data_IF_898666391767
#
_entry.id   IF_898666391767
#
_cell.length_a   1.000
_cell.length_b   1.000
_cell.length_c   1.000
_cell.angle_alpha   90.00
_cell.angle_beta   90.00
_cell.angle_gamma   90.00
#
_symmetry.space_group_name_H-M   'P 1'
#
loop_
_entity.id
_entity.type
_entity.pdbx_description
1 polymer ?
#
# COMPACT_ATOMS: atom_id res chain seq x y z
N UNK A 1 37.78 -6.81 31.95
CA UNK A 1 38.01 -6.06 31.54
C UNK A 1 36.95 -6.16 30.02
N UNK A 2 35.62 -5.49 29.94
CA UNK A 2 34.75 -6.34 28.56
C UNK A 2 34.92 -5.25 27.93
N UNK A 3 35.24 -5.22 25.81
CA UNK A 3 35.40 -4.29 25.09
C UNK A 3 34.21 -3.44 25.27
N UNK A 4 34.34 -2.29 24.63
CA UNK A 4 32.76 -1.48 24.54
C UNK A 4 32.91 -2.02 22.91
N UNK A 5 31.47 -1.72 22.75
CA UNK A 5 30.80 -1.99 21.64
C UNK A 5 31.18 -0.54 20.87
N UNK A 6 31.58 -0.25 19.17
CA UNK A 6 31.82 0.49 18.70
C UNK A 6 30.09 0.87 18.01
N UNK A 7 29.49 1.90 18.78
CA UNK A 7 28.36 2.60 17.89
C UNK A 7 28.51 3.75 16.56
N UNK A 8 27.99 3.30 16.06
CA UNK A 8 28.21 3.91 14.51
C UNK A 8 28.04 5.34 14.58
N UNK A 9 28.89 6.29 14.06
CA UNK A 9 28.25 7.64 13.79
C UNK A 9 27.23 8.02 13.19
N UNK A 10 26.03 8.85 13.43
CA UNK A 10 25.00 9.28 12.23
C UNK A 10 26.39 10.45 12.23
N UNK A 11 26.02 10.75 10.54
CA UNK A 11 26.07 11.91 9.60
C UNK A 11 27.39 12.16 8.70
N UNK A 12 27.23 11.76 7.17
CA UNK A 12 27.63 12.59 6.25
C UNK A 12 29.05 12.22 5.58
N UNK A 13 29.55 10.78 5.76
CA UNK A 13 30.39 10.20 4.98
C UNK A 13 29.88 9.04 4.67
N UNK A 14 30.32 8.55 3.69
CA UNK A 14 30.03 7.30 2.88
C UNK A 14 31.66 7.02 3.12
N UNK A 15 32.02 6.43 4.71
CA UNK A 15 32.66 5.53 4.78
C UNK A 15 33.32 4.91 3.89
N UNK A 16 34.70 4.59 3.61
CA UNK A 16 34.59 3.70 2.20
C UNK A 16 34.89 2.16 3.04
N UNK A 17 33.95 1.75 1.78
CA UNK A 17 33.63 0.35 1.99
C UNK A 17 34.94 -0.49 1.97
N UNK A 18 34.79 -1.62 3.12
CA UNK A 18 36.36 -2.38 3.12
C UNK A 18 36.21 -2.93 1.85
N UNK A 19 37.70 -3.01 1.51
CA UNK A 19 37.41 -3.95 0.34
C UNK A 19 37.00 -5.45 0.26
N UNK A 20 36.74 -6.26 1.25
CA UNK A 20 35.80 -7.38 1.75
C UNK A 20 34.21 -7.26 1.50
N UNK A 21 34.00 -5.80 2.20
CA UNK A 21 32.66 -5.67 2.19
C UNK A 21 32.23 -5.22 0.49
N UNK A 22 33.29 -4.78 0.01
CA UNK A 22 33.26 -4.34 -1.82
C UNK A 22 32.79 -5.47 -2.86
N UNK A 23 33.83 -6.43 -2.29
CA UNK A 23 33.75 -7.54 -3.06
C UNK A 23 32.19 -8.50 -2.52
N UNK A 24 31.93 -8.24 -1.58
CA UNK A 24 30.67 -8.80 -1.12
C UNK A 24 29.67 -8.19 -1.65
N UNK A 25 29.54 -7.20 -2.02
CA UNK A 25 28.72 -6.13 -2.54
C UNK A 25 28.65 -6.90 -4.24
N UNK A 26 29.72 -6.82 -4.80
CA UNK A 26 30.05 -7.07 -6.14
C UNK A 26 29.70 -8.33 -6.90
N UNK A 27 29.60 -9.43 -5.97
CA UNK A 27 29.29 -10.53 -5.92
C UNK A 27 27.88 -11.01 -5.95
N UNK A 28 27.12 -10.10 -4.89
CA UNK A 28 25.76 -10.03 -5.06
C UNK A 28 25.28 -9.37 -6.04
N UNK A 29 25.44 -8.60 -6.62
CA UNK A 29 25.28 -7.88 -8.41
C UNK A 29 25.56 -8.55 -9.22
N UNK A 30 26.51 -9.66 -9.26
CA UNK A 30 26.81 -10.65 -9.97
C UNK A 30 25.84 -11.72 -10.11
N UNK A 31 25.85 -11.90 -9.08
CA UNK A 31 24.71 -13.33 -8.76
C UNK A 31 23.56 -12.93 -8.93
N UNK A 32 22.40 -11.30 -9.31
CA UNK A 32 21.81 -11.06 -9.52
C UNK A 32 20.74 -10.58 -8.75
N UNK A 33 21.56 -9.97 -7.74
CA UNK A 33 20.25 -9.69 -6.20
C UNK A 33 19.84 -10.10 -5.13
N UNK A 34 20.01 -12.02 -5.45
CA UNK A 34 18.86 -12.91 -5.31
C UNK A 34 19.22 -13.60 -4.30
N UNK A 35 19.83 -13.41 -3.01
CA UNK A 35 20.19 -13.59 -1.71
C UNK A 35 19.81 -13.09 -0.95
N UNK A 36 18.57 -13.48 -0.16
CA UNK A 36 17.94 -12.77 0.71
C UNK A 36 18.27 -12.33 1.97
N UNK A 37 19.73 -13.12 1.98
CA UNK A 37 20.43 -13.44 3.45
C UNK A 37 21.36 -12.01 3.57
N UNK A 38 21.68 -11.37 2.55
CA UNK A 38 22.73 -10.33 2.35
C UNK A 38 22.04 -9.56 3.63
N UNK A 39 23.50 -9.01 4.14
CA UNK A 39 23.16 -7.38 4.76
C UNK A 39 22.13 -6.78 4.11
N UNK A 40 21.36 -6.34 4.96
CA UNK A 40 20.56 -5.04 4.51
C UNK A 40 20.73 -3.66 3.68
N UNK A 41 22.13 -3.53 4.62
CA UNK A 41 22.88 -2.21 4.01
C UNK A 41 22.93 -1.93 2.39
N UNK A 42 23.36 -3.20 2.21
CA UNK A 42 23.73 -3.63 0.42
C UNK A 42 22.78 -3.63 -0.51
N UNK A 43 21.47 -3.96 0.04
CA UNK A 43 20.34 -3.33 -0.62
C UNK A 43 20.06 -1.94 -0.76
N UNK A 44 20.28 -1.28 0.71
CA UNK A 44 20.25 -0.26 0.61
C UNK A 44 21.10 0.49 -0.31
N UNK A 45 22.15 0.56 -0.43
CA UNK A 45 23.38 0.66 -1.62
C UNK A 45 22.69 0.79 -2.70
N UNK A 46 22.41 -0.69 -3.34
CA UNK A 46 21.54 -0.32 -4.77
C UNK A 46 20.18 0.14 -5.07
N UNK A 47 19.44 0.10 -4.18
CA UNK A 47 18.36 1.25 -3.80
C UNK A 47 18.67 3.02 -3.60
N UNK A 48 19.64 3.23 -3.54
CA UNK A 48 20.10 4.93 -3.16
C UNK A 48 19.96 4.82 -5.11
N UNK A 49 20.97 4.06 -5.98
CA UNK A 49 21.18 4.21 -6.96
C UNK A 49 19.92 4.32 -8.22
N UNK A 50 19.14 3.26 -7.49
CA UNK A 50 17.64 3.29 -8.65
C UNK A 50 17.14 4.84 -7.74
N UNK A 51 17.23 5.08 -7.01
CA UNK A 51 16.63 6.94 -6.20
C UNK A 51 17.10 7.82 -6.96
N UNK A 52 18.21 7.40 -7.59
CA UNK A 52 18.95 8.71 -7.84
C UNK A 52 18.36 8.87 -9.14
N UNK A 53 18.97 7.42 -9.99
CA UNK A 53 18.49 7.26 -11.58
C UNK A 53 16.93 7.80 -11.92
N UNK A 54 15.90 7.58 -10.83
CA UNK A 54 14.56 7.94 -11.14
C UNK A 54 14.48 9.83 -10.87
N UNK A 55 14.58 9.99 -9.61
CA UNK A 55 14.59 11.30 -8.95
C UNK A 55 15.19 12.40 -9.18
N UNK A 56 16.81 11.75 -9.63
CA UNK A 56 17.96 13.24 -10.22
C UNK A 56 17.92 13.02 -11.22
N UNK A 57 18.44 12.26 -11.75
CA UNK A 57 18.65 12.06 -13.51
C UNK A 57 16.92 11.91 -13.88
N UNK A 58 16.01 11.71 -13.48
CA UNK A 58 14.61 11.99 -14.04
C UNK A 58 14.31 11.09 -15.32
N UNK A 59 15.08 9.77 -15.02
CA UNK A 59 15.00 8.90 -16.06
C UNK A 59 13.75 7.98 -16.04
N UNK A 60 12.82 9.16 -16.47
CA UNK A 60 11.04 8.22 -16.30
C UNK A 60 11.25 7.28 -17.00
N UNK A 61 11.30 7.44 -18.46
CA UNK A 61 11.46 6.05 -19.36
C UNK A 61 11.49 4.81 -18.97
N UNK A 62 12.65 4.79 -17.50
CA UNK A 62 13.14 3.36 -16.80
C UNK A 62 11.97 2.98 -16.15
N UNK A 63 11.58 3.89 -15.39
CA UNK A 63 10.65 3.88 -13.71
C UNK A 63 10.03 2.64 -14.40
N UNK A 64 9.38 2.12 -15.06
CA UNK A 64 8.65 0.68 -15.02
C UNK A 64 9.45 -0.37 -14.49
N UNK A 65 10.93 -0.39 -14.99
CA UNK A 65 11.66 -1.47 -14.83
C UNK A 65 12.63 -0.91 -13.40
N UNK A 66 12.52 0.17 -12.86
CA UNK A 66 12.85 0.08 -11.53
C UNK A 66 11.67 -0.51 -10.72
N UNK A 67 10.63 0.10 -10.78
CA UNK A 67 9.49 -0.30 -10.41
C UNK A 67 9.68 -1.68 -9.96
N UNK A 68 9.50 -2.78 -11.00
CA UNK A 68 9.49 -4.01 -11.28
C UNK A 68 10.61 -4.61 -10.61
N UNK A 69 12.21 -3.86 -10.66
CA UNK A 69 12.76 -4.36 -9.60
C UNK A 69 12.80 -3.92 -7.79
N UNK A 70 12.34 -3.06 -7.97
CA UNK A 70 11.81 -2.43 -6.18
C UNK A 70 10.76 -3.56 -5.97
N UNK A 71 9.75 -4.01 -6.52
CA UNK A 71 9.13 -5.18 -6.27
C UNK A 71 9.58 -6.54 -5.69
N UNK A 72 10.54 -6.52 -7.01
CA UNK A 72 11.46 -7.92 -6.71
C UNK A 72 12.15 -7.39 -5.34
N UNK A 73 12.84 -7.08 -5.21
CA UNK A 73 13.61 -6.54 -3.68
C UNK A 73 12.82 -6.43 -2.62
N UNK A 74 11.43 -5.97 -2.58
CA UNK A 74 10.59 -5.95 -1.76
C UNK A 74 9.84 -7.33 -1.26
N UNK A 75 9.62 -8.48 -2.58
CA UNK A 75 9.53 -9.79 -2.08
C UNK A 75 10.92 -10.53 -1.06
N UNK A 76 12.00 -10.29 -1.52
CA UNK A 76 12.81 -10.67 -0.94
C UNK A 76 13.38 -10.50 -0.05
N UNK A 77 13.17 -8.98 0.55
CA UNK A 77 14.05 -8.68 1.59
C UNK A 77 12.95 -7.17 2.81
N UNK A 78 11.39 -7.49 2.09
CA UNK A 78 10.02 -6.74 2.38
C UNK A 78 10.03 -7.12 4.32
N UNK A 79 10.44 -8.24 4.67
CA UNK A 79 10.81 -7.88 6.32
C UNK A 79 11.10 -7.16 6.67
N UNK A 80 12.06 -6.61 6.54
CA UNK A 80 12.75 -5.21 6.81
C UNK A 80 11.88 -3.87 7.32
N UNK A 81 11.99 -3.37 8.46
CA UNK A 81 10.22 -2.40 8.17
C UNK A 81 10.83 -1.10 7.51
N UNK A 82 12.46 -0.87 7.58
CA UNK A 82 13.13 0.30 7.18
C UNK A 82 12.91 0.42 5.55
N UNK A 83 13.52 -0.39 4.80
CA UNK A 83 13.63 -0.83 3.28
C UNK A 83 12.14 -1.06 2.99
N UNK A 84 10.98 -1.73 3.65
CA UNK A 84 9.75 -1.82 3.34
C UNK A 84 9.02 -0.27 2.77
N UNK A 85 9.20 0.86 3.80
CA UNK A 85 8.73 1.61 4.25
C UNK A 85 9.52 2.58 2.69
N UNK A 86 10.35 2.65 2.64
CA UNK A 86 11.43 3.33 1.57
C UNK A 86 10.75 2.89 0.00
N UNK A 87 10.84 1.47 -0.10
CA UNK A 87 10.59 1.15 -1.24
C UNK A 87 9.29 0.79 -1.66
N UNK A 88 7.73 1.17 -0.80
CA UNK A 88 7.03 1.20 -0.72
C UNK A 88 6.79 2.83 -1.57
N UNK A 89 7.13 3.71 -0.90
CA UNK A 89 7.02 4.88 -1.28
C UNK A 89 7.57 5.07 -2.64
N UNK A 90 9.06 4.62 -3.05
CA UNK A 90 9.31 4.49 -4.11
C UNK A 90 8.44 4.28 -5.33
N UNK A 91 7.94 2.87 -5.36
CA UNK A 91 6.67 2.22 -5.94
C UNK A 91 5.32 3.13 -6.27
N UNK A 92 5.03 4.15 -5.46
CA UNK A 92 3.98 5.02 -5.60
C UNK A 92 4.30 6.14 -6.64
N UNK A 93 5.37 6.59 -6.30
CA UNK A 93 6.06 7.58 -7.01
C UNK A 93 6.60 6.91 -8.35
N UNK A 94 6.91 6.52 -8.29
CA UNK A 94 7.47 5.61 -9.39
C UNK A 94 6.14 5.16 -10.88
N UNK A 95 5.07 4.34 -10.36
CA UNK A 95 4.06 4.07 -10.74
C UNK A 95 3.54 5.57 -11.25
N UNK A 96 3.53 6.24 -10.51
CA UNK A 96 2.79 7.75 -11.00
C UNK A 96 3.77 7.97 -12.16
N UNK A 97 4.71 8.11 -11.93
CA UNK A 97 5.46 8.76 -13.08
C UNK A 97 5.48 7.74 -14.52
N UNK A 98 5.37 6.52 -14.11
CA UNK A 98 5.11 5.59 -15.57
C UNK A 98 3.95 6.09 -16.05
N UNK A 99 2.75 5.98 -15.31
CA UNK A 99 1.48 5.94 -15.95
C UNK A 99 0.77 7.57 -15.03
N UNK A 100 0.74 8.70 -16.17
CA UNK A 100 0.06 9.97 -15.81
C UNK A 100 -1.12 9.47 -15.75
N UNK A 101 -1.57 8.71 -15.96
CA UNK A 101 -3.56 8.46 -15.76
C UNK A 101 -3.48 8.09 -14.68
N UNK A 102 -4.16 8.93 -13.81
CA UNK A 102 -4.51 8.37 -12.54
C UNK A 102 -5.64 7.51 -12.55
N UNK A 103 -5.18 6.00 -12.46
CA UNK A 103 -6.12 4.88 -12.36
C UNK A 103 -6.76 4.36 -10.98
N UNK A 104 -8.01 3.90 -10.78
CA UNK A 104 -8.25 4.20 -9.33
C UNK A 104 -7.67 2.63 -9.07
N UNK A 105 -7.30 2.82 -7.57
CA UNK A 105 -6.67 1.45 -6.81
C UNK A 105 -7.70 0.69 -6.50
N UNK A 106 -7.11 -0.35 -6.81
CA UNK A 106 -7.61 -1.67 -6.33
C UNK A 106 -8.34 -1.61 -4.43
N UNK A 107 -9.73 -2.23 -4.17
CA UNK A 107 -9.92 -2.51 -3.08
C UNK A 107 -8.98 -3.73 -2.20
N UNK A 108 -8.50 -3.40 -1.22
CA UNK A 108 -8.27 -4.06 -0.47
C UNK A 108 -8.43 -4.42 1.38
N UNK A 109 -8.44 -5.11 1.93
CA UNK A 109 -8.32 -5.18 2.89
C UNK A 109 -7.37 -4.44 3.78
N UNK A 110 -5.93 -4.42 3.58
CA UNK A 110 -4.86 -3.88 3.58
C UNK A 110 -4.63 -2.72 2.96
N UNK A 111 -5.58 -2.11 2.65
CA UNK A 111 -5.36 -0.75 1.72
C UNK A 111 -4.66 0.26 2.68
N UNK A 112 -4.65 -0.09 4.01
CA UNK A 112 -4.25 1.12 4.90
C UNK A 112 -2.54 1.32 4.66
N UNK A 113 -2.04 2.34 4.32
CA UNK A 113 -0.32 2.35 4.16
C UNK A 113 0.32 3.65 5.84
N UNK A 114 0.23 2.25 6.80
CA UNK A 114 0.82 2.84 7.76
C UNK A 114 0.40 4.13 8.19
N UNK A 115 0.81 4.93 9.09
CA UNK A 115 0.49 6.54 9.18
C UNK A 115 -0.07 7.41 8.24
N UNK A 116 -0.28 7.36 7.28
CA UNK A 116 -0.49 8.71 5.90
C UNK A 116 -1.87 7.43 4.99
N UNK A 117 -2.58 8.46 4.48
CA UNK A 117 -3.05 7.51 3.21
C UNK A 117 -2.48 7.67 2.17
N UNK A 118 -2.45 6.40 1.68
CA UNK A 118 -1.53 5.63 0.16
C UNK A 118 -1.81 7.09 -0.64
N UNK A 119 -0.47 7.14 -1.12
CA UNK A 119 -0.58 8.25 -2.48
C UNK A 119 -1.53 8.08 -3.48
N UNK A 120 -1.70 6.91 -3.94
CA UNK A 120 -2.29 6.51 -5.49
C UNK A 120 -4.10 6.84 -4.79
N UNK A 121 -4.67 6.14 -3.45
CA UNK A 121 -5.93 6.67 -3.04
C UNK A 121 -6.19 8.51 -3.26
N UNK A 122 -4.88 8.79 -2.74
CA UNK A 122 -5.44 10.96 -2.41
C UNK A 122 -4.87 11.34 -3.86
N UNK A 123 -3.96 10.63 -4.67
CA UNK A 123 -4.65 11.20 -6.57
C UNK A 123 -5.83 11.17 -6.85
N UNK A 124 -6.59 9.81 -6.85
CA UNK A 124 -7.40 9.47 -7.74
C UNK A 124 -8.92 10.39 -6.93
N UNK A 125 -8.83 10.13 -6.18
CA UNK A 125 -9.83 11.13 -4.78
C UNK A 125 -9.52 12.79 -5.34
N UNK A 126 -8.02 13.17 -5.39
CA UNK A 126 -8.11 14.47 -5.68
C UNK A 126 -8.44 15.06 -7.18
N UNK A 127 -8.16 13.88 -8.43
CA UNK A 127 -8.73 14.26 -9.10
C UNK A 127 -10.13 14.48 -9.39
N UNK A 128 -10.94 13.30 -8.60
CA UNK A 128 -12.41 13.49 -8.69
C UNK A 128 -12.85 14.58 -8.19
N UNK A 129 -11.97 15.00 -6.95
CA UNK A 129 -12.41 16.75 -6.55
C UNK A 129 -12.33 17.50 -7.45
N UNK A 130 -11.24 17.84 -8.15
CA UNK A 130 -11.08 18.44 -9.16
C UNK A 130 -11.96 18.63 -9.99
N UNK A 131 -12.36 17.59 -10.30
CA UNK A 131 -13.46 17.61 -11.70
C UNK A 131 -15.23 17.47 -11.10
N UNK A 132 -15.00 18.29 -10.19
CA UNK A 132 -16.23 17.99 -9.00
C UNK A 132 -17.47 17.18 -9.27
N UNK A 133 -16.93 15.66 -9.71
CA UNK A 133 -17.44 14.43 -9.51
C UNK A 133 -17.95 14.38 -8.02
N UNK A 134 -19.28 13.64 -7.83
CA UNK A 134 -19.61 12.81 -6.58
C UNK A 134 -18.57 11.57 -6.51
N UNK A 135 -18.37 11.08 -5.34
CA UNK A 135 -17.89 9.86 -5.16
C UNK A 135 -18.67 8.60 -5.31
N UNK A 136 -18.67 7.72 -6.10
CA UNK A 136 -19.54 6.86 -5.80
C UNK A 136 -18.68 5.71 -4.63
N UNK A 137 -19.44 4.45 -4.93
CA UNK A 137 -19.51 3.80 -3.51
C UNK A 137 -18.06 3.04 -3.48
N UNK A 138 -17.14 2.66 -4.34
CA UNK A 138 -16.20 2.49 -4.23
C UNK A 138 -15.03 3.14 -4.04
N UNK A 139 -15.14 4.80 -4.62
CA UNK A 139 -14.34 6.14 -4.48
C UNK A 139 -14.73 5.94 -2.48
N UNK A 140 -15.76 6.02 -2.03
CA UNK A 140 -16.27 6.46 -0.50
C UNK A 140 -15.38 5.32 0.14
N UNK A 141 -15.57 3.98 -0.04
CA UNK A 141 -14.84 2.88 0.31
C UNK A 141 -13.14 2.61 0.63
N UNK A 142 -12.46 2.87 -0.69
CA UNK A 142 -11.46 3.50 -0.86
C UNK A 142 -10.95 4.99 0.20
N UNK A 143 -11.79 5.65 -0.12
CA UNK A 143 -11.22 6.78 1.24
C UNK A 143 -11.73 6.12 2.44
N UNK A 144 -12.69 5.72 2.93
CA UNK A 144 -12.40 5.13 4.37
C UNK A 144 -11.59 3.95 4.60
N UNK A 145 -11.28 3.14 4.33
CA UNK A 145 -10.68 2.49 4.25
C UNK A 145 -8.80 2.69 4.39
N UNK A 146 -8.51 3.52 3.62
CA UNK A 146 -7.18 4.18 3.25
C UNK A 146 -6.96 5.40 4.52
N UNK A 147 -7.86 5.02 5.70
CA UNK A 147 -7.56 6.61 6.59
C UNK A 147 -6.70 6.02 7.65
N UNK A 148 -5.79 6.63 8.17
CA UNK A 148 -4.71 6.52 9.39
C UNK A 148 -5.31 5.72 10.54
N UNK A 149 -6.19 5.96 10.73
CA UNK A 149 -7.19 6.18 11.95
C UNK A 149 -8.66 4.98 11.99
N UNK A 150 -8.99 4.84 10.56
CA UNK A 150 -9.37 3.43 10.17
C UNK A 150 -9.04 1.83 10.07
N UNK A 151 -9.21 1.02 11.28
CA UNK A 151 -9.15 -0.25 11.73
C UNK A 151 -10.27 -0.72 11.05
N UNK A 152 -9.56 -1.83 10.39
CA UNK A 152 -10.81 -2.60 9.61
C UNK A 152 -10.90 -3.64 10.33
N UNK A 153 -12.61 -4.21 11.31
CA UNK A 153 -12.09 -5.54 12.04
C UNK A 153 -11.59 -6.82 11.28
N UNK A 154 -10.85 -7.69 12.23
CA UNK A 154 -10.32 -8.93 11.64
C UNK A 154 -11.83 -9.62 11.12
N UNK A 155 -13.02 -9.98 11.22
CA UNK A 155 -13.74 -10.74 10.66
C UNK A 155 -14.37 -10.28 9.88
N UNK A 156 -14.39 -8.78 9.12
CA UNK A 156 -14.43 -7.64 7.90
C UNK A 156 -13.43 -8.05 7.55
N UNK A 157 -12.28 -8.10 7.67
CA UNK A 157 -10.85 -8.59 6.82
C UNK A 157 -10.95 -9.80 5.71
N UNK A 158 -11.94 -10.81 6.58
CA UNK A 158 -11.72 -12.15 6.06
C UNK A 158 -12.80 -12.31 5.13
N UNK A 159 -14.33 -11.16 5.74
CA UNK A 159 -15.16 -11.45 4.42
C UNK A 159 -15.56 -10.15 3.49
N UNK A 160 -14.13 -9.93 3.21
CA UNK A 160 -13.99 -8.50 2.91
C UNK A 160 -15.12 -7.98 1.19
N UNK A 161 -15.02 -9.42 0.49
CA UNK A 161 -15.84 -9.15 -0.89
C UNK A 161 -17.03 -8.71 -0.15
N UNK A 162 -17.22 -9.75 0.55
CA UNK A 162 -18.92 -9.82 1.29
C UNK A 162 -19.18 -8.32 1.74
N UNK A 163 -18.57 -8.34 2.39
CA UNK A 163 -18.58 -6.76 3.14
C UNK A 163 -18.40 -5.74 1.93
N UNK A 164 -17.77 -5.58 1.21
CA UNK A 164 -17.57 -4.61 -0.03
C UNK A 164 -19.20 -4.55 -0.57
N UNK A 165 -19.68 -5.81 -1.38
CA UNK A 165 -21.08 -6.05 -1.64
C UNK A 165 -22.41 -5.39 -0.92
N UNK A 166 -22.07 -5.11 0.44
CA UNK A 166 -22.97 -5.09 1.63
C UNK A 166 -22.97 -3.53 1.69
N UNK A 167 -21.80 -2.96 1.47
CA UNK A 167 -21.22 -1.54 1.54
C UNK A 167 -21.45 -0.75 0.18
N UNK A 168 -21.80 -1.41 -0.80
CA UNK A 168 -22.16 -0.72 -2.16
C UNK A 168 -23.92 -0.58 -1.71
N UNK A 169 -24.49 -2.03 -1.58
CA UNK A 169 -26.28 -1.62 -1.36
C UNK A 169 -26.39 -0.73 -0.35
N UNK A 170 -25.40 -0.74 1.23
CA UNK A 170 -25.93 0.20 2.02
C UNK A 170 -25.66 1.83 1.37
N UNK A 171 -24.49 2.02 0.72
CA UNK A 171 -24.08 3.13 0.00
C UNK A 171 -25.05 3.70 -0.51
N UNK A 172 -25.57 3.09 -1.35
CA UNK A 172 -26.54 3.25 -2.58
C UNK A 172 -27.81 3.82 -2.15
N UNK A 173 -28.51 3.08 -1.00
CA UNK A 173 -29.59 2.92 0.18
C UNK A 173 -29.16 4.94 0.47
N UNK A 174 -28.14 5.20 0.68
CA UNK A 174 -28.03 6.34 2.05
C UNK A 174 -27.39 7.54 0.54
N UNK A 175 -27.03 7.47 -0.20
CA UNK A 175 -25.93 8.51 -1.36
C UNK A 175 -26.63 7.99 -2.45
N UNK A 176 -28.04 7.90 -2.84
CA UNK A 176 -28.51 7.57 -4.28
C UNK A 176 -28.00 8.31 -5.22
N UNK A 177 -27.36 9.74 -5.33
CA UNK A 177 -26.89 10.20 -6.76
C UNK A 177 -25.53 10.79 -6.22
N UNK A 178 -24.53 9.46 -5.36
CA UNK A 178 -23.22 9.48 -4.60
C UNK A 178 -23.27 10.42 -4.12
N UNK A 179 -21.95 10.62 -3.15
CA UNK A 179 -21.50 11.17 -1.87
C UNK A 179 -20.71 13.12 -2.62
N UNK A 180 -21.52 13.73 -2.32
CA UNK A 180 -20.85 14.89 -2.50
C UNK A 180 -20.09 15.24 -1.51
N UNK A 181 -18.79 15.68 -2.22
CA UNK A 181 -17.49 16.45 -1.12
C UNK A 181 -17.39 17.85 -1.59
N UNK A 182 -16.89 18.84 -0.88
CA UNK A 182 -16.44 19.39 -1.17
C UNK A 182 -15.41 19.92 -1.16
N UNK A 183 -14.50 20.60 -2.33
CA UNK A 183 -13.33 20.31 -2.64
C UNK A 183 -12.26 21.86 -1.44
N UNK A 184 -11.55 20.92 -1.00
CA UNK A 184 -10.86 21.77 0.30
C UNK A 184 -9.88 22.51 -1.06
N UNK A 185 -9.27 24.23 0.09
CA UNK A 185 -8.45 24.76 -0.52
C UNK A 185 -7.24 24.39 -0.68
N UNK A 186 -6.48 22.88 0.15
CA UNK A 186 -5.72 22.51 0.24
C UNK A 186 -5.17 21.26 -0.65
N UNK A 187 -4.10 21.24 -1.15
CA UNK A 187 -3.51 20.77 -2.49
C UNK A 187 -2.74 20.07 -2.01
N UNK A 188 -2.69 18.84 -2.81
CA UNK A 188 -1.75 17.55 -2.89
C UNK A 188 -0.51 17.71 -2.85
N UNK A 189 0.59 18.09 -1.99
CA UNK A 189 2.07 18.18 -2.29
C UNK A 189 2.22 16.56 -1.77
N UNK A 190 3.29 16.16 -3.46
CA UNK A 190 4.04 15.24 -3.57
C UNK A 190 5.12 14.87 -2.88
N UNK A 191 5.70 14.80 -2.06
CA UNK A 191 7.01 14.70 -1.20
C UNK A 191 7.84 13.52 -1.56
N UNK A 192 8.85 13.43 -2.11
CA UNK A 192 9.46 11.74 -2.26
C UNK A 192 10.55 12.17 -0.85
N UNK A 193 10.53 11.45 0.58
CA UNK A 193 11.37 11.31 0.99
C UNK A 193 12.49 10.48 1.18
N UNK A 194 13.48 10.45 0.73
CA UNK A 194 14.51 8.93 -0.14
C UNK A 194 14.96 8.70 1.33
N UNK A 195 15.94 7.73 0.96
CA UNK A 195 16.51 6.72 1.99
C UNK A 195 18.22 7.23 1.95
N UNK A 196 18.55 7.63 0.89
CA UNK A 196 19.48 8.37 0.04
C UNK A 196 19.65 9.56 0.87
N UNK A 197 20.83 9.95 1.80
CA UNK A 197 21.09 11.48 2.12
C UNK A 197 21.95 11.95 0.90
N UNK A 198 22.13 11.54 0.06
CA UNK A 198 22.80 12.09 -1.12
C UNK A 198 22.39 12.91 -2.23
N UNK A 199 21.07 13.75 -1.75
CA UNK A 199 20.31 14.26 -2.50
C UNK A 199 19.32 15.20 -1.41
N UNK A 200 19.47 15.36 -0.63
CA UNK A 200 19.34 16.06 0.08
C UNK A 200 18.11 15.75 1.08
N UNK A 201 17.37 14.64 0.38
CA UNK A 201 16.55 13.76 1.29
C UNK A 201 14.73 13.46 0.86
N UNK A 202 14.61 15.24 0.07
CA UNK A 202 13.28 14.92 -0.11
C UNK A 202 13.41 15.28 -1.46
N UNK A 203 12.99 14.93 -2.23
CA UNK A 203 12.43 15.40 -3.93
C UNK A 203 10.74 15.93 -4.23
N UNK A 204 10.58 17.55 -4.35
CA UNK A 204 9.58 17.94 -4.80
C UNK A 204 8.68 17.65 -5.89
N UNK A 205 7.47 16.84 -6.01
CA UNK A 205 7.23 16.39 -7.14
C UNK A 205 5.86 17.35 -7.80
N UNK A 206 5.45 18.28 -7.37
CA UNK A 206 4.63 18.74 -7.42
C UNK A 206 4.37 19.59 -8.75
N UNK A 207 5.52 20.10 -9.15
CA UNK A 207 5.52 20.95 -10.48
C UNK A 207 5.76 19.50 -11.83
N UNK A 208 5.19 18.11 -11.74
CA UNK A 208 4.64 17.44 -12.77
C UNK A 208 2.92 17.27 -12.73
N UNK A 209 2.91 17.21 -14.26
CA UNK A 209 1.34 17.06 -15.36
C UNK A 209 0.14 16.77 -14.40
N UNK A 210 0.37 16.19 -13.39
CA UNK A 210 -0.78 15.93 -12.02
C UNK A 210 -1.21 17.60 -11.95
N UNK A 211 -0.87 18.73 -11.82
CA UNK A 211 -1.33 19.95 -11.43
C UNK A 211 -1.40 19.50 -9.30
N UNK A 212 -2.07 20.89 -9.33
CA UNK A 212 -2.84 20.93 -7.80
C UNK A 212 -3.90 20.70 -7.68
N UNK A 213 -4.15 19.03 -6.91
CA UNK A 213 -5.17 18.30 -7.22
C UNK A 213 -5.65 18.81 -5.27
N UNK A 214 -6.64 18.75 -5.54
CA UNK A 214 -7.49 18.81 -4.24
C UNK A 214 -6.86 17.74 -2.80
N UNK A 215 -6.41 17.72 -1.70
CA UNK A 215 -6.15 17.08 -0.69
C UNK A 215 -7.23 16.29 0.25
N UNK A 216 -7.99 15.07 -0.64
CA UNK A 216 -8.78 14.63 0.30
C UNK A 216 -8.66 13.90 1.97
N UNK A 217 -6.96 14.10 2.40
CA UNK A 217 -6.70 13.53 3.54
C UNK A 217 -7.10 14.59 4.26
N UNK A 218 -7.08 15.99 3.93
CA UNK A 218 -7.53 17.17 4.63
C UNK A 218 -9.07 17.11 5.65
N UNK A 219 -9.80 16.38 4.75
CA UNK A 219 -10.99 16.88 5.28
C UNK A 219 -11.36 15.72 6.44
N UNK A 220 -12.19 16.26 6.97
CA UNK A 220 -12.94 15.43 7.98
C UNK A 220 -14.38 14.89 8.35
N UNK A 221 -15.18 16.22 7.54
CA UNK A 221 -17.01 16.42 8.26
C UNK A 221 -17.48 15.24 6.91
N UNK A 222 -17.34 14.46 6.29
CA UNK A 222 -17.69 13.00 5.47
C UNK A 222 -17.00 12.32 6.54
N UNK A 223 -16.25 11.87 6.97
CA UNK A 223 -15.80 10.88 7.60
C UNK A 223 -16.13 10.03 8.58
N UNK A 224 -16.88 10.33 9.12
CA UNK A 224 -17.21 10.04 10.56
C UNK A 224 -19.02 9.30 10.24
N UNK A 225 -19.63 10.19 8.76
CA UNK A 225 -20.78 9.08 7.75
C UNK A 225 -20.30 8.06 7.29
N UNK A 226 -19.03 7.89 7.14
CA UNK A 226 -18.71 6.60 6.39
C UNK A 226 -18.22 5.91 7.32
N UNK A 227 -17.64 6.20 8.32
CA UNK A 227 -17.05 5.25 9.59
C UNK A 227 -18.17 4.30 10.07
N UNK A 228 -19.57 5.30 9.89
CA UNK A 228 -21.05 4.58 10.86
C UNK A 228 -21.35 3.63 9.66
N UNK A 229 -21.24 4.09 8.70
CA UNK A 229 -21.74 2.91 7.57
C UNK A 229 -21.01 1.91 7.54
N UNK A 230 -19.68 1.68 7.38
CA UNK A 230 -18.52 0.56 7.23
C UNK A 230 -19.16 -0.11 8.45
N UNK A 231 -19.00 0.30 9.99
CA UNK A 231 -19.19 0.15 11.14
C UNK A 231 -20.44 -1.39 10.85
N UNK A 232 -21.67 -0.21 11.07
CA UNK A 232 -22.88 -0.46 10.53
C UNK A 232 -22.79 -1.97 9.67
N UNK A 233 -22.50 -2.05 8.56
CA UNK A 233 -21.71 -2.91 7.32
C UNK A 233 -20.99 -4.09 8.16
N UNK A 234 -20.14 -4.15 8.68
CA UNK A 234 -19.39 -4.94 9.33
C UNK A 234 -20.18 -5.88 10.49
N UNK A 235 -21.19 -4.94 11.32
CA UNK A 235 -21.99 -5.64 12.01
C UNK A 235 -23.37 -6.53 11.88
N UNK A 236 -23.79 -5.95 10.06
CA UNK A 236 -24.86 -6.89 10.15
C UNK A 236 -24.43 -8.01 9.40
N UNK A 237 -22.42 -7.68 8.65
CA UNK A 237 -22.19 -9.38 8.01
C UNK A 237 -21.78 -10.34 9.39
N UNK A 238 -21.49 -9.64 10.48
CA UNK A 238 -20.83 -10.89 11.71
C UNK A 238 -22.51 -11.53 12.06
N UNK A 239 -23.61 -10.84 11.97
CA UNK A 239 -25.07 -11.07 12.74
C UNK A 239 -25.52 -12.47 11.33
N UNK A 240 -25.28 -11.93 10.34
CA UNK A 240 -25.71 -13.24 9.50
C UNK A 240 -24.57 -14.52 9.48
N UNK A 241 -23.38 -14.13 9.37
CA UNK A 241 -22.49 -14.73 9.38
C UNK A 241 -22.13 -16.09 10.91
N UNK A 242 -23.07 -15.33 12.10
CA UNK A 242 -23.22 -16.15 13.08
C UNK A 242 -24.35 -16.95 13.07
N UNK A 243 -26.09 -16.67 12.32
CA UNK A 243 -26.68 -16.85 11.71
C UNK A 243 -26.22 -18.16 11.10
N UNK A 244 -26.07 -18.22 10.07
CA UNK A 244 -25.48 -19.31 9.09
C UNK A 244 -24.78 -20.19 9.86
N UNK A 245 -23.78 -20.26 10.96
CA UNK A 245 -22.91 -20.71 11.63
C UNK A 245 -23.46 -21.40 12.76
N UNK A 246 -24.55 -20.67 13.05
CA UNK A 246 -25.60 -21.93 13.74
C UNK A 246 -26.71 -22.74 12.90
N UNK A 247 -27.18 -22.03 11.68
CA UNK A 247 -27.88 -22.85 11.09
C UNK A 247 -27.61 -24.39 9.92
N UNK A 248 -26.15 -24.22 10.37
CA UNK A 248 -25.42 -25.44 9.85
C UNK A 248 -25.45 -26.25 10.47
N UNK A 249 -26.40 -27.28 10.58
CA UNK A 249 -26.15 -28.82 11.42
C UNK A 249 -25.03 -29.37 11.05
N UNK A 250 -24.71 -30.03 11.55
CA UNK A 250 -22.99 -30.66 11.31
C UNK A 250 -23.71 -31.56 9.89
N UNK A 251 -22.88 -31.89 8.86
CA UNK A 251 -23.24 -32.62 7.42
C UNK A 251 -22.40 -33.99 8.01
N UNK A 252 -23.22 -34.47 7.72
CA UNK A 252 -23.03 -36.08 8.18
C UNK A 252 -22.07 -36.53 7.91
N UNK A 253 -20.93 -36.74 7.48
CA UNK A 253 -20.03 -37.39 6.25
C UNK A 253 -21.47 -38.81 5.44
N UNK A 254 -21.78 -38.90 4.80
CA UNK A 254 -22.11 -39.74 3.99
C UNK A 254 -21.06 -40.38 3.64
N UNK A 255 -20.82 -41.73 4.40
CA UNK A 255 -20.11 -43.16 4.38
C UNK A 255 -20.69 -43.64 2.98
N UNK A 256 -19.86 -43.65 2.04
CA UNK A 256 -19.90 -44.69 0.88
C UNK A 256 -20.40 -46.01 1.22
N UNK A 257 -21.58 -46.32 1.08
CA UNK A 257 -21.76 -47.42 1.36
C UNK A 257 -20.99 -48.51 0.44
N UNK A 258 -19.89 -48.66 0.59
CA UNK A 258 -19.19 -49.94 0.32
C UNK A 258 -19.71 -51.32 -0.13
N UNK A 259 -20.19 -51.93 -1.14
CA UNK A 259 -21.32 -52.92 -1.90
C UNK A 259 -20.63 -54.50 -0.79
N UNK A 260 -20.98 -55.16 -0.30
CA UNK A 260 -21.30 -56.39 -0.47
C UNK A 260 -20.73 -57.17 -1.29
N UNK A 261 -19.36 -58.21 -1.38
CA UNK A 261 -19.21 -58.67 -2.57
C UNK A 261 -20.55 -60.16 -2.32
N UNK A 262 -21.32 -60.43 -3.37
CA UNK A 262 -21.88 -61.73 -3.69
C UNK A 262 -20.90 -63.27 -3.60
N UNK A 263 -21.55 -63.91 -3.28
CA UNK A 263 -21.33 -65.13 -2.85
C UNK A 263 -21.14 -66.35 -4.24
N UNK A 264 -19.79 -66.51 -4.81
CA UNK A 264 -19.84 -67.90 -4.92
C UNK A 264 -18.01 -68.27 -4.40
#
# INVERSE_FOLDING_TARGET
MIPKAKRCPTGHHISPISPGARRTYLEWLAGGRNDPSIGIGYVFIFFYGLERRLFVDEARNEAPAMAAEVRRLLALHGENYSFNGYASKFLDVADLMANPDISRPALSPDLRSGYEMPLSVRLHLGRKLGSKLPFDSTDALLWVLSLPDTQLRKPAARCFEELAELWHVRFASRYPDGLKVNSPRTKIKVEYRAASGGFGGRVDLSDSELGPLPDVATLSAPIDGLRDLLNACTDELAATAVFLGRNLRPRIPLRPLSSCPRRF
#
